data_IF_227733442149
#
_entry.id   IF_227733442149
#
_cell.length_a   1.000
_cell.length_b   1.000
_cell.length_c   1.000
_cell.angle_alpha   90.00
_cell.angle_beta   90.00
_cell.angle_gamma   90.00
#
_symmetry.space_group_name_H-M   'P 1'
#
loop_
_entity.id
_entity.type
_entity.pdbx_description
1 polymer ?
#
# COMPACT_ATOMS: atom_id res chain seq x y z
N UNK A 1 4.47 -22.03 -9.12
CA UNK A 1 5.26 -21.20 -9.04
C UNK A 1 6.56 -20.55 -10.12
N UNK A 2 6.57 -22.02 -10.99
CA UNK A 2 7.78 -21.68 -12.00
C UNK A 2 7.35 -20.47 -12.91
N UNK A 3 6.14 -20.46 -13.66
CA UNK A 3 5.13 -19.21 -14.54
C UNK A 3 5.26 -18.01 -13.82
N UNK A 4 5.37 -17.85 -12.63
CA UNK A 4 5.22 -16.64 -11.82
C UNK A 4 6.73 -16.20 -11.71
N UNK A 5 7.71 -16.64 -11.61
CA UNK A 5 9.19 -16.40 -11.90
C UNK A 5 9.27 -16.15 -13.53
N UNK A 6 8.76 -16.93 -14.01
CA UNK A 6 9.32 -16.17 -15.68
C UNK A 6 8.89 -15.20 -16.07
N UNK A 7 7.10 -14.68 -15.20
CA UNK A 7 7.04 -13.52 -16.21
C UNK A 7 7.58 -12.52 -15.13
N UNK A 8 7.78 -12.58 -13.47
CA UNK A 8 8.64 -11.98 -13.27
C UNK A 8 9.88 -11.39 -13.85
N UNK A 9 10.66 -12.42 -14.19
CA UNK A 9 12.09 -12.12 -14.98
C UNK A 9 11.63 -10.88 -16.63
N UNK A 10 10.43 -11.30 -16.92
CA UNK A 10 10.32 -10.30 -18.13
C UNK A 10 9.30 -9.32 -17.60
N UNK A 11 9.15 -9.11 -16.43
CA UNK A 11 8.79 -7.60 -16.02
C UNK A 11 10.41 -7.06 -15.60
N UNK A 12 11.25 -7.46 -15.09
CA UNK A 12 12.55 -7.07 -15.08
C UNK A 12 13.13 -6.61 -16.20
N UNK A 13 13.03 -7.25 -17.14
CA UNK A 13 13.28 -7.10 -18.49
C UNK A 13 13.21 -5.64 -19.13
N UNK A 14 11.88 -5.11 -18.69
CA UNK A 14 11.19 -3.72 -18.64
C UNK A 14 11.72 -2.68 -18.09
N UNK A 15 12.25 -3.19 -16.33
CA UNK A 15 12.14 -2.13 -15.60
C UNK A 15 13.41 -1.24 -16.06
N UNK A 16 13.39 -0.22 -15.61
CA UNK A 16 14.40 0.59 -15.30
C UNK A 16 15.56 -0.03 -14.73
N UNK A 17 16.74 0.63 -15.09
CA UNK A 17 18.59 -0.17 -15.06
C UNK A 17 18.69 0.08 -13.53
N UNK A 18 18.25 1.55 -13.04
CA UNK A 18 18.23 2.00 -11.55
C UNK A 18 17.70 1.21 -10.67
N UNK A 19 16.40 0.16 -11.17
CA UNK A 19 15.58 0.16 -10.17
C UNK A 19 15.47 -0.05 -8.81
N UNK A 20 16.74 -1.14 -8.65
CA UNK A 20 17.45 -2.25 -7.61
C UNK A 20 17.88 -1.13 -6.63
N UNK A 21 18.02 -0.10 -7.01
CA UNK A 21 18.71 0.87 -5.62
C UNK A 21 17.90 1.80 -5.40
N UNK A 22 16.81 1.78 -5.56
CA UNK A 22 16.13 3.06 -5.55
C UNK A 22 14.78 2.92 -4.19
N UNK A 23 14.89 3.82 -3.89
CA UNK A 23 13.44 3.96 -2.76
C UNK A 23 11.87 3.60 -3.31
N UNK A 24 11.07 3.41 -2.66
CA UNK A 24 9.78 3.46 -2.73
C UNK A 24 9.04 4.88 -3.93
N UNK A 25 9.60 6.07 -2.72
CA UNK A 25 9.29 7.24 -3.38
C UNK A 25 10.04 7.58 -4.90
N UNK A 26 11.16 7.51 -4.77
CA UNK A 26 12.31 7.60 -6.15
C UNK A 26 11.22 6.80 -7.07
N UNK A 27 10.95 5.71 -6.97
CA UNK A 27 10.45 4.62 -8.30
C UNK A 27 9.21 5.40 -8.48
N UNK A 28 8.31 6.33 -7.81
CA UNK A 28 7.00 6.64 -7.76
C UNK A 28 7.77 7.84 -8.52
N UNK A 29 8.43 8.60 -8.54
CA UNK A 29 9.84 9.88 -8.69
C UNK A 29 9.81 9.66 -10.40
N UNK A 30 10.20 8.83 -10.86
CA UNK A 30 10.35 8.37 -11.94
C UNK A 30 8.54 8.40 -13.11
N UNK A 31 7.63 7.39 -12.59
CA UNK A 31 6.57 7.96 -13.13
C UNK A 31 6.30 9.34 -13.56
N UNK A 32 6.20 10.05 -11.97
CA UNK A 32 5.80 11.65 -12.37
C UNK A 32 6.61 12.42 -13.11
N UNK A 33 7.98 12.04 -13.15
CA UNK A 33 8.85 12.54 -14.46
C UNK A 33 9.06 12.64 -15.41
N UNK A 34 8.02 11.52 -15.62
CA UNK A 34 8.17 10.51 -16.95
C UNK A 34 8.86 9.88 -18.00
N UNK A 35 10.04 9.40 -16.83
CA UNK A 35 11.24 8.48 -16.88
C UNK A 35 10.69 6.94 -16.68
N UNK A 36 9.36 6.62 -16.22
CA UNK A 36 8.64 5.15 -16.27
C UNK A 36 7.32 5.75 -16.87
N UNK A 37 6.57 4.70 -17.30
CA UNK A 37 5.21 4.76 -17.57
C UNK A 37 4.24 3.90 -16.37
N UNK A 38 5.05 2.96 -15.54
CA UNK A 38 3.90 2.23 -15.02
C UNK A 38 4.99 1.93 -13.29
N UNK A 39 4.17 2.02 -12.15
CA UNK A 39 4.84 1.47 -11.30
C UNK A 39 4.09 0.67 -10.32
N UNK A 40 4.49 -0.67 -10.15
CA UNK A 40 3.50 -1.77 -9.29
C UNK A 40 3.89 -1.35 -7.81
N UNK A 41 2.84 -0.44 -6.80
CA UNK A 41 2.95 0.27 -5.58
C UNK A 41 2.13 -0.35 -4.77
N UNK A 42 2.04 0.10 -3.78
CA UNK A 42 0.65 -0.08 -2.34
C UNK A 42 0.11 1.26 -2.69
N UNK A 43 -1.23 1.50 -2.29
CA UNK A 43 -1.75 2.67 -1.74
C UNK A 43 -1.46 3.96 -1.54
N UNK A 44 -0.39 3.41 -0.50
CA UNK A 44 0.66 4.36 0.18
C UNK A 44 1.44 5.78 -0.97
N UNK A 45 1.56 4.89 -2.09
CA UNK A 45 1.99 5.76 -2.98
C UNK A 45 0.75 6.58 -3.75
N UNK A 46 0.15 6.89 -3.87
CA UNK A 46 -1.17 7.38 -4.02
C UNK A 46 -1.46 8.46 -2.75
N UNK A 47 -1.31 8.47 -1.43
CA UNK A 47 -1.05 9.01 -0.34
C UNK A 47 0.29 10.09 -0.73
N UNK A 48 1.61 9.39 -1.09
CA UNK A 48 2.49 10.55 -1.27
C UNK A 48 2.16 11.25 -2.66
N UNK A 49 1.79 10.98 -3.97
CA UNK A 49 1.48 11.71 -5.10
C UNK A 49 0.62 13.01 -4.26
N UNK A 50 -0.90 12.43 -4.05
CA UNK A 50 -2.04 13.13 -3.65
C UNK A 50 -1.11 15.01 -2.36
N UNK A 51 -1.18 14.03 -1.02
CA UNK A 51 -0.39 14.66 0.17
C UNK A 51 1.26 15.17 0.19
N UNK A 52 1.97 14.89 -0.33
CA UNK A 52 3.33 15.76 -0.51
C UNK A 52 3.63 15.98 -1.76
N UNK A 53 2.97 15.10 -3.09
CA UNK A 53 3.44 16.10 -4.39
C UNK A 53 2.48 16.71 -4.43
N UNK A 54 1.45 16.77 -4.35
CA UNK A 54 -0.29 17.41 -4.76
C UNK A 54 -0.50 17.71 -5.77
N UNK A 55 -0.48 16.03 -6.21
CA UNK A 55 -0.95 15.50 -7.56
C UNK A 55 -2.54 15.25 -7.68
N UNK A 56 -3.32 15.39 -8.78
CA UNK A 56 -4.61 14.89 -8.94
C UNK A 56 -5.02 13.48 -9.19
N UNK A 57 -5.81 12.54 -8.26
CA UNK A 57 -5.75 11.45 -9.43
C UNK A 57 -6.85 11.76 -10.20
N UNK A 58 -6.68 10.71 -11.08
CA UNK A 58 -7.35 11.04 -12.29
C UNK A 58 -7.40 12.10 -13.66
N UNK A 59 -6.71 13.11 -13.10
CA UNK A 59 -5.48 13.97 -13.82
C UNK A 59 -3.92 14.10 -13.79
N UNK A 60 -3.25 13.42 -12.96
CA UNK A 60 -2.08 14.07 -13.06
C UNK A 60 -1.66 12.88 -13.24
N UNK A 61 -2.01 11.56 -12.80
CA UNK A 61 -1.94 10.17 -12.43
C UNK A 61 -2.77 9.24 -12.40
N UNK A 62 -3.39 8.05 -13.10
CA UNK A 62 -4.20 7.42 -12.68
C UNK A 62 -4.16 5.95 -12.31
N UNK A 63 -4.71 4.72 -12.40
CA UNK A 63 -4.54 3.47 -11.56
C UNK A 63 -5.01 2.59 -11.93
N UNK A 64 -4.69 1.50 -11.83
CA UNK A 64 -5.64 -0.02 -12.83
C UNK A 64 -4.65 -1.27 -11.60
N UNK A 65 -5.89 -2.39 -11.39
CA UNK A 65 -5.08 -3.21 -10.90
C UNK A 65 -3.98 -4.04 -12.05
N UNK A 66 -3.31 -4.70 -11.12
CA UNK A 66 -1.99 -5.19 -12.13
C UNK A 66 -2.66 -6.07 -13.45
N UNK A 67 -2.42 -6.42 -14.10
CA UNK A 67 -2.50 -7.36 -14.89
C UNK A 67 -2.91 -8.84 -14.72
N UNK A 68 -4.26 -9.39 -14.98
CA UNK A 68 -4.31 -10.43 -14.36
C UNK A 68 -5.36 -10.58 -13.19
N UNK A 69 -5.30 -9.82 -12.08
CA UNK A 69 -5.55 -9.39 -10.95
C UNK A 69 -6.21 -8.79 -10.69
N UNK A 70 -7.29 -8.60 -11.58
CA UNK A 70 -8.70 -8.28 -11.76
C UNK A 70 -9.93 -8.91 -10.74
N UNK A 71 -10.34 -8.63 -9.97
CA UNK A 71 -11.50 -9.06 -9.18
C UNK A 71 -10.32 -9.84 -7.75
N UNK A 72 -8.98 -9.22 -7.50
CA UNK A 72 -8.59 -9.71 -6.17
C UNK A 72 -8.25 -8.05 -5.82
N UNK A 73 -8.06 -8.40 -4.64
CA UNK A 73 -7.53 -7.50 -3.44
C UNK A 73 -6.38 -8.04 -2.56
N UNK A 74 -5.33 -7.41 -3.20
CA UNK A 74 -4.10 -7.88 -2.19
C UNK A 74 -4.27 -6.98 -0.85
N UNK A 75 -4.57 -7.21 0.64
CA UNK A 75 -4.49 -6.79 1.59
C UNK A 75 -3.19 -6.99 2.36
N UNK A 76 -2.96 -5.83 3.00
CA UNK A 76 -2.13 -5.61 3.81
C UNK A 76 -2.68 -4.95 5.07
N UNK A 77 -2.01 -4.63 6.35
CA UNK A 77 -2.44 -4.15 7.43
C UNK A 77 -1.51 -3.54 8.47
N UNK A 78 -1.35 -2.31 8.40
CA UNK A 78 -0.55 -2.01 9.10
C UNK A 78 -1.12 -1.58 11.04
N UNK A 79 -0.35 -1.96 12.19
CA UNK A 79 -0.77 -1.95 13.01
C UNK A 79 -0.10 -0.68 14.16
N UNK A 80 -0.90 -0.75 15.11
CA UNK A 80 -0.06 0.24 16.38
C UNK A 80 -0.14 -0.81 17.59
N UNK A 81 1.08 -0.76 18.23
CA UNK A 81 0.93 -1.69 19.77
C UNK A 81 1.19 -0.86 20.61
N UNK A 82 1.14 -1.40 21.92
CA UNK A 82 1.21 -1.23 22.93
C UNK A 82 2.45 -1.52 23.74
N UNK A 83 3.91 -1.16 23.90
CA UNK A 83 4.71 -1.84 24.10
C UNK A 83 4.54 -2.05 25.71
N UNK A 84 4.88 -3.23 26.27
CA UNK A 84 4.73 -4.05 27.72
C UNK A 84 5.78 -3.33 28.63
N UNK A 85 6.56 -2.08 28.46
CA UNK A 85 7.22 -1.52 28.89
C UNK A 85 6.72 -0.20 28.47
N UNK A 86 5.88 0.43 28.15
CA UNK A 86 5.56 1.69 27.83
C UNK A 86 5.04 2.83 29.10
N UNK A 87 6.19 3.55 29.31
CA UNK A 87 6.02 4.79 30.39
C UNK A 87 5.21 5.45 30.66
N UNK A 88 4.40 5.45 29.29
CA UNK A 88 2.93 6.73 29.33
C UNK A 88 2.11 5.82 28.72
N UNK A 89 2.00 4.41 29.74
CA UNK A 89 0.73 3.10 28.97
C UNK A 89 -0.72 3.92 28.75
N UNK A 90 -0.91 5.14 29.62
CA UNK A 90 -2.49 5.47 29.68
C UNK A 90 -2.16 6.43 28.44
N UNK A 91 -1.74 7.22 28.37
CA UNK A 91 -1.53 8.43 27.07
C UNK A 91 -1.27 7.86 25.98
N UNK A 92 -0.37 6.52 26.23
CA UNK A 92 -0.76 5.60 24.24
C UNK A 92 -2.01 5.28 24.25
N UNK A 93 -2.07 4.52 25.40
CA UNK A 93 -4.01 3.42 25.37
C UNK A 93 -5.08 4.45 24.51
N UNK A 94 -5.04 6.26 25.02
CA UNK A 94 -5.47 7.03 24.99
C UNK A 94 -5.51 7.27 22.96
N UNK A 95 -3.94 7.39 22.99
CA UNK A 95 -3.76 7.42 21.42
C UNK A 95 -4.55 6.21 20.40
N UNK A 96 -4.37 4.77 20.83
CA UNK A 96 -4.79 4.14 20.38
C UNK A 96 -6.05 4.16 20.02
N UNK A 97 -6.88 4.22 21.04
CA UNK A 97 -8.34 4.49 20.86
C UNK A 97 -8.78 5.70 19.99
N UNK A 98 -7.99 6.86 20.21
CA UNK A 98 -8.48 7.86 19.13
C UNK A 98 -7.84 7.31 17.92
N UNK A 99 -6.57 6.93 17.11
CA UNK A 99 -6.41 6.25 16.19
C UNK A 99 -7.49 4.93 15.25
N UNK A 100 -8.06 4.52 15.93
CA UNK A 100 -8.84 3.28 16.23
C UNK A 100 -10.53 3.82 16.12
N UNK A 101 -10.60 5.02 16.77
CA UNK A 101 -12.05 5.65 16.49
C UNK A 101 -12.55 5.86 14.70
N UNK A 102 -13.50 6.46 14.64
CA UNK A 102 -14.10 7.18 13.26
C UNK A 102 -13.78 7.90 12.72
N UNK A 103 -12.98 9.04 13.89
CA UNK A 103 -12.74 10.07 13.57
C UNK A 103 -11.36 10.14 13.18
N UNK A 104 -10.37 9.46 13.94
CA UNK A 104 -8.91 9.14 13.36
C UNK A 104 -8.57 8.67 12.56
N UNK A 105 -9.76 7.10 11.87
CA UNK A 105 -9.29 6.85 10.71
C UNK A 105 -10.16 7.93 9.89
N UNK A 106 -11.08 8.44 9.75
CA UNK A 106 -11.86 9.63 8.47
C UNK A 106 -10.43 10.88 8.45
N UNK A 107 -9.89 10.82 9.46
CA UNK A 107 -8.81 12.00 9.19
C UNK A 107 -7.70 11.48 8.86
N UNK A 108 -6.95 10.27 9.30
CA UNK A 108 -5.88 9.90 9.04
C UNK A 108 -5.73 9.19 7.77
N UNK A 109 -6.65 8.14 7.19
CA UNK A 109 -6.64 7.33 5.84
C UNK A 109 -6.35 8.03 4.93
N UNK A 110 -7.02 9.14 4.45
CA UNK A 110 -7.43 9.91 3.59
C UNK A 110 -5.75 10.69 3.12
N UNK A 111 -5.46 11.07 4.28
CA UNK A 111 -4.31 11.57 4.17
C UNK A 111 -2.91 10.46 3.61
N UNK A 112 -2.80 9.39 4.71
CA UNK A 112 -1.90 8.25 4.14
C UNK A 112 -1.84 7.76 2.52
N UNK A 113 -3.48 8.16 2.04
CA UNK A 113 -3.50 7.04 1.19
C UNK A 113 -3.91 5.91 1.23
N UNK A 114 -4.35 5.45 2.36
CA UNK A 114 -4.96 3.72 3.14
C UNK A 114 -6.27 3.66 2.85
N UNK A 115 -7.17 2.65 2.83
CA UNK A 115 -8.68 2.71 3.59
C UNK A 115 -8.64 2.36 4.57
N UNK A 116 -9.72 3.09 5.47
CA UNK A 116 -9.72 2.58 6.78
C UNK A 116 -10.06 1.32 7.39
N UNK A 117 -9.91 0.93 8.22
CA UNK A 117 -10.02 -0.46 8.74
C UNK A 117 -11.52 -0.82 9.27
N UNK A 118 -12.21 0.25 9.71
CA UNK A 118 -13.67 0.55 9.84
C UNK A 118 -14.72 0.34 8.57
N UNK A 119 -15.70 -0.17 8.61
CA UNK A 119 -16.79 -0.06 8.11
C UNK A 119 -17.60 1.23 8.13
N UNK A 120 -17.95 1.75 9.11
CA UNK A 120 -18.72 3.04 9.03
C UNK A 120 -17.77 4.31 8.80
N UNK A 121 -16.58 3.96 7.94
CA UNK A 121 -16.14 5.52 7.83
C UNK A 121 -16.54 6.20 6.62
N UNK A 122 -16.09 7.33 6.28
CA UNK A 122 -16.75 8.16 5.78
C UNK A 122 -16.31 8.11 4.35
N UNK A 123 -16.68 7.78 3.09
CA UNK A 123 -16.06 7.27 1.74
C UNK A 123 -16.16 8.82 1.18
N UNK A 124 -16.74 10.03 1.42
CA UNK A 124 -16.94 11.85 0.82
C UNK A 124 -15.51 12.12 1.59
N UNK A 125 -15.03 11.68 2.72
CA UNK A 125 -13.28 12.29 3.08
C UNK A 125 -12.62 11.91 2.47
N UNK A 126 -12.61 10.91 1.11
CA UNK A 126 -11.27 9.95 0.57
C UNK A 126 -11.51 10.50 -0.88
N UNK A 127 -10.36 10.38 -1.63
CA UNK A 127 -10.41 11.30 -2.80
C UNK A 127 -10.71 10.37 -3.99
N UNK A 128 -10.88 10.63 -5.17
CA UNK A 128 -11.34 9.42 -6.28
C UNK A 128 -10.44 7.75 -6.19
N UNK A 129 -9.19 7.97 -6.14
CA UNK A 129 -8.38 6.73 -5.63
C UNK A 129 -9.02 6.08 -4.31
N UNK A 130 -9.00 6.55 -3.43
CA UNK A 130 -8.94 6.19 -2.09
C UNK A 130 -10.91 5.59 -2.04
N UNK A 131 -11.91 5.88 -2.50
CA UNK A 131 -13.03 5.51 -3.04
C UNK A 131 -13.42 4.39 -4.32
N UNK A 132 -12.04 4.58 -4.88
CA UNK A 132 -12.01 3.34 -5.67
C UNK A 132 -11.35 1.75 -5.46
N UNK A 133 -10.49 1.89 -3.94
CA UNK A 133 -9.59 1.13 -3.14
C UNK A 133 -11.23 0.69 -2.51
N UNK A 134 -11.87 1.55 -1.44
CA UNK A 134 -12.95 1.37 -0.87
C UNK A 134 -13.71 0.05 -1.24
N UNK A 135 -14.16 0.54 -2.59
CA UNK A 135 -15.18 -0.34 -3.49
C UNK A 135 -14.30 -1.69 -3.95
N UNK A 136 -13.14 -2.06 -4.25
CA UNK A 136 -12.29 -3.63 -4.84
C UNK A 136 -12.35 -4.17 -3.61
N UNK A 137 -11.93 -3.68 -2.15
CA UNK A 137 -11.90 -4.09 -0.91
C UNK A 137 -13.51 -4.66 -0.42
N UNK A 138 -14.70 -4.01 -0.78
CA UNK A 138 -15.92 -4.52 -0.87
C UNK A 138 -16.42 -5.41 -2.02
N UNK A 139 -16.28 -5.37 -2.88
CA UNK A 139 -16.70 -6.34 -3.85
C UNK A 139 -15.52 -7.57 -4.53
N UNK A 140 -13.65 -7.55 -4.38
CA UNK A 140 -12.72 -8.24 -4.55
C UNK A 140 -12.51 -9.59 -3.62
N UNK A 141 -12.27 -10.57 -4.28
CA UNK A 141 -11.63 -11.53 -3.02
C UNK A 141 -10.71 -10.84 -2.63
N UNK A 142 -10.13 -11.12 -1.46
CA UNK A 142 -8.99 -10.48 -0.37
C UNK A 142 -8.06 -11.35 -0.37
N UNK A 143 -7.35 -11.33 -0.63
CA UNK A 143 -5.50 -12.17 -0.45
C UNK A 143 -4.53 -11.45 0.40
N UNK A 144 -4.26 -12.20 1.18
CA UNK A 144 -3.16 -11.33 2.16
C UNK A 144 -1.77 -11.33 1.83
N UNK A 145 -1.19 -10.21 2.04
CA UNK A 145 0.06 -9.70 1.01
C UNK A 145 1.04 -10.52 1.67
N UNK A 146 1.89 -11.62 0.86
CA UNK A 146 3.43 -12.30 1.35
C UNK A 146 4.32 -11.78 1.84
N UNK A 147 4.26 -10.72 1.11
CA UNK A 147 5.56 -9.43 0.99
C UNK A 147 5.73 -8.68 2.20
N UNK A 148 4.31 -8.16 2.95
CA UNK A 148 4.25 -7.49 4.22
C UNK A 148 3.68 -8.63 5.40
N UNK A 149 3.94 -9.54 5.42
CA UNK A 149 3.83 -10.47 6.57
C UNK A 149 2.76 -10.57 6.87
N UNK A 150 1.37 -10.80 5.78
CA UNK A 150 -0.04 -10.81 6.08
C UNK A 150 -0.51 -12.61 6.28
N UNK A 151 0.51 -13.59 5.71
CA UNK A 151 -0.14 -14.27 5.51
C UNK A 151 1.09 -15.62 5.82
N UNK A 152 2.32 -14.78 5.90
CA UNK A 152 3.23 -16.04 6.66
C UNK A 152 4.27 -15.29 7.89
N UNK A 153 5.25 -16.32 8.60
CA UNK A 153 5.65 -15.65 9.69
C UNK A 153 7.00 -15.33 9.05
N UNK A 154 7.51 -14.55 10.21
CA UNK A 154 8.84 -13.52 9.76
C UNK A 154 10.03 -14.16 9.05
N UNK A 155 10.36 -15.32 9.75
CA UNK A 155 11.04 -16.36 9.15
C UNK A 155 11.33 -17.02 7.44
N UNK A 156 9.85 -16.97 7.33
CA UNK A 156 9.99 -17.26 6.13
C UNK A 156 9.83 -15.86 5.37
N UNK A 157 9.47 -14.76 5.92
CA UNK A 157 9.55 -13.76 4.80
C UNK A 157 11.24 -13.50 4.31
N UNK A 158 11.75 -13.55 5.64
CA UNK A 158 13.34 -13.31 5.46
C UNK A 158 13.88 -13.99 4.54
N UNK A 159 13.69 -15.70 4.57
CA UNK A 159 14.25 -16.11 3.49
C UNK A 159 13.62 -16.17 2.25
N UNK A 160 12.06 -16.05 1.85
CA UNK A 160 11.99 -15.72 0.72
C UNK A 160 12.29 -13.83 -0.14
N UNK A 161 12.51 -12.98 1.04
CA UNK A 161 13.54 -12.10 0.01
C UNK A 161 14.69 -12.74 -0.12
N UNK A 162 15.14 -13.05 0.69
CA UNK A 162 17.27 -13.40 -0.09
C UNK A 162 16.82 -13.88 -1.25
N UNK A 163 15.39 -14.65 -1.62
CA UNK A 163 15.63 -15.46 -3.00
C UNK A 163 15.27 -14.71 -4.17
N UNK A 164 14.45 -13.71 -3.77
CA UNK A 164 14.19 -12.44 -3.98
C UNK A 164 15.27 -11.55 -4.81
N UNK A 165 16.30 -11.36 -4.30
CA UNK A 165 17.17 -10.45 -4.14
C UNK A 165 18.57 -11.44 -4.94
N UNK A 166 18.24 -12.71 -5.60
CA UNK A 166 19.38 -13.22 -6.40
C UNK A 166 18.97 -13.15 -8.13
#
# INVERSE_FOLDING_TARGET
AVRAWEVFGRVLDCANKDAAGLSWQQAVDRVVQGKAAFNVMGDWAAGYMTTTLKLKPGTDFAWAPSPGTQGVFMMLSDSFGLPKGAKNRQNAINWLRLVGSKEGQDTFNPLKGSIAARLDSDPSKYNAYGQSAMRDWRSNRIVGSLVHGAVAPESFMSQFGTVMEI
#
